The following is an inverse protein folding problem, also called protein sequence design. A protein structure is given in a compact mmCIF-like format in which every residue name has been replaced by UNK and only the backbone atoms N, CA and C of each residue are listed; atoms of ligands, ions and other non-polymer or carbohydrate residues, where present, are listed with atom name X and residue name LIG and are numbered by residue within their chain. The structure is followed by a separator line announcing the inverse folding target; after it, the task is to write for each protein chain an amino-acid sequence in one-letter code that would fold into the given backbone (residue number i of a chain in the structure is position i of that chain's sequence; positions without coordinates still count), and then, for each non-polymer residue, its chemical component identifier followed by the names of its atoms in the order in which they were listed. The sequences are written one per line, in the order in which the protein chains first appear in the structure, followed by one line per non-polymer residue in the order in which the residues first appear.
data_IF_172914244070
#
_entry.id   IF_172914244070
#
_cell.length_a   1.000
_cell.length_b   1.000
_cell.length_c   1.000
_cell.angle_alpha   90.00
_cell.angle_beta   90.00
_cell.angle_gamma   90.00
#
_symmetry.space_group_name_H-M   'P 1'
#
loop_
_entity.id
_entity.type
_entity.pdbx_description
1 polymer ?
#
# COMPACT_ATOMS: atom_id res chain seq x y z
N UNK A 1 -22.18 24.32 5.17
CA UNK A 1 -21.25 23.57 5.43
C UNK A 1 -21.19 23.24 6.53
N UNK A 2 -20.53 21.58 6.52
CA UNK A 2 -19.97 20.79 8.44
C UNK A 2 -21.09 20.23 8.49
N UNK A 3 -21.69 19.14 8.33
CA UNK A 3 -22.17 17.93 9.66
C UNK A 3 -21.89 16.51 8.98
N UNK A 4 -21.10 16.41 8.02
CA UNK A 4 -21.16 14.88 8.22
C UNK A 4 -20.29 14.27 8.53
N UNK A 5 -19.27 14.71 8.86
CA UNK A 5 -17.75 14.21 9.30
C UNK A 5 -18.13 13.61 10.98
N UNK A 6 -19.14 13.85 12.01
CA UNK A 6 -18.87 13.96 13.31
C UNK A 6 -19.47 12.86 13.68
N UNK A 7 -20.66 12.75 12.42
CA UNK A 7 -21.68 11.64 12.55
C UNK A 7 -20.59 10.32 12.72
N UNK A 8 -19.97 10.21 11.76
CA UNK A 8 -18.96 9.14 11.28
C UNK A 8 -17.96 8.45 12.12
N UNK A 9 -17.37 9.85 12.89
CA UNK A 9 -16.40 9.37 14.12
C UNK A 9 -17.04 8.78 15.25
N UNK A 10 -18.63 8.94 15.27
CA UNK A 10 -19.11 9.32 16.54
C UNK A 10 -19.67 7.38 16.10
N UNK A 11 -20.36 7.17 15.22
CA UNK A 11 -20.67 5.47 14.73
C UNK A 11 -19.38 4.93 14.67
N UNK A 12 -18.11 5.60 14.32
CA UNK A 12 -16.75 4.37 15.13
C UNK A 12 -16.54 4.33 16.41
N UNK A 13 -17.10 5.03 17.50
CA UNK A 13 -16.64 4.95 18.68
C UNK A 13 -17.40 3.94 19.24
N UNK A 14 -18.36 2.84 19.13
CA UNK A 14 -19.00 1.75 19.55
C UNK A 14 -19.65 0.86 18.89
N UNK A 15 -18.83 -0.37 18.87
CA UNK A 15 -19.27 -1.40 17.99
C UNK A 15 -18.13 -2.60 17.44
N UNK A 16 -18.75 -3.45 17.36
CA UNK A 16 -17.80 -4.47 16.64
C UNK A 16 -16.68 -3.86 15.49
N UNK A 17 -16.86 -2.76 14.91
CA UNK A 17 -15.68 -2.38 14.30
C UNK A 17 -14.92 -1.12 14.84
N UNK A 18 -15.30 -0.88 16.12
CA UNK A 18 -14.23 -0.11 16.56
C UNK A 18 -13.30 -1.04 17.48
N UNK A 19 -14.07 -2.53 18.10
CA UNK A 19 -12.85 -3.29 18.70
C UNK A 19 -12.20 -4.25 17.90
N UNK A 20 -12.67 -4.34 16.70
CA UNK A 20 -11.86 -4.95 15.68
C UNK A 20 -10.67 -3.83 15.26
N UNK A 21 -11.02 -2.62 14.76
CA UNK A 21 -9.79 -1.60 15.03
C UNK A 21 -8.76 -1.61 16.07
N UNK A 22 -9.14 -1.68 17.39
CA UNK A 22 -8.71 -1.81 18.92
C UNK A 22 -7.28 -3.21 18.28
N UNK A 23 -8.55 -4.68 18.44
CA UNK A 23 -7.73 -5.55 18.39
C UNK A 23 -6.61 -5.65 17.25
N UNK A 24 -7.07 -5.14 15.98
CA UNK A 24 -5.66 -5.26 14.99
C UNK A 24 -4.39 -3.75 14.93
N UNK A 25 -5.12 -2.70 15.78
CA UNK A 25 -3.95 -1.38 16.09
C UNK A 25 -2.57 -2.22 16.47
N UNK A 26 -2.64 -3.43 17.60
CA UNK A 26 -1.00 -3.68 18.10
C UNK A 26 -0.15 -4.62 16.66
N UNK A 27 -1.26 -5.15 16.29
CA UNK A 27 -0.68 -6.07 14.95
C UNK A 27 -0.16 -5.36 13.26
N UNK A 28 -0.69 -4.01 13.12
CA UNK A 28 -0.95 -3.57 11.77
C UNK A 28 0.73 -3.27 11.39
N UNK A 29 0.91 -3.51 10.77
CA UNK A 29 2.22 -2.97 9.98
C UNK A 29 2.14 -1.79 9.76
N UNK A 30 3.59 -0.93 10.18
CA UNK A 30 3.69 0.23 9.95
C UNK A 30 3.52 0.76 8.92
N UNK A 31 3.89 1.97 8.17
CA UNK A 31 3.86 2.17 6.96
C UNK A 31 5.80 2.08 6.65
N UNK A 32 5.73 1.72 5.40
CA UNK A 32 7.06 1.69 4.95
C UNK A 32 7.80 2.79 4.43
N UNK A 33 8.55 3.14 5.62
CA UNK A 33 9.66 3.99 5.10
C UNK A 33 10.82 4.02 4.37
N UNK A 34 10.34 4.77 3.30
CA UNK A 34 11.79 4.74 1.90
C UNK A 34 12.86 5.88 2.55
N UNK A 35 12.39 6.76 3.04
CA UNK A 35 12.90 8.12 3.51
C UNK A 35 12.59 8.57 4.40
N UNK A 36 12.84 9.79 5.41
CA UNK A 36 12.40 10.62 6.17
C UNK A 36 11.20 11.00 5.98
N UNK A 37 11.25 11.61 4.32
CA UNK A 37 10.28 12.18 4.02
C UNK A 37 9.06 11.20 3.08
N UNK A 38 9.47 9.90 2.60
CA UNK A 38 8.59 9.21 2.23
C UNK A 38 8.29 7.96 3.00
N UNK A 39 6.89 7.71 3.09
CA UNK A 39 5.98 7.00 3.66
C UNK A 39 5.33 6.46 3.22
N UNK A 40 4.94 5.00 2.97
CA UNK A 40 3.99 4.19 1.85
C UNK A 40 3.42 3.53 2.94
N UNK A 41 2.14 3.98 3.14
CA UNK A 41 0.56 3.48 4.24
C UNK A 41 0.33 2.02 3.91
N UNK A 42 -0.18 1.27 4.65
CA UNK A 42 -0.83 0.07 4.62
C UNK A 42 -1.68 0.02 3.34
N UNK A 43 -2.01 -0.79 2.77
CA UNK A 43 -2.85 -0.75 1.55
C UNK A 43 -4.10 -0.95 1.73
N UNK A 44 -4.75 -0.14 1.24
CA UNK A 44 -6.61 -0.38 1.60
C UNK A 44 -7.37 -1.40 0.79
N UNK A 45 -8.48 -1.47 1.10
CA UNK A 45 -9.17 -2.62 0.29
C UNK A 45 -9.66 -1.85 -1.01
N UNK A 46 -9.93 -0.90 -0.97
CA UNK A 46 -9.95 -0.23 -2.72
C UNK A 46 -8.97 -0.16 -3.47
N UNK A 47 -7.39 0.06 -3.17
CA UNK A 47 -6.21 -0.99 -3.57
C UNK A 47 -6.00 -2.07 -3.89
N UNK A 48 -6.60 -2.82 -3.07
CA UNK A 48 -6.26 -4.30 -3.16
C UNK A 48 -7.46 -4.77 -4.44
N UNK A 49 -9.23 -3.47 -4.49
CA UNK A 49 -9.83 -3.95 -5.65
C UNK A 49 -9.04 -3.46 -7.17
N UNK A 50 -8.67 -2.12 -6.98
CA UNK A 50 -8.32 -1.62 -8.12
C UNK A 50 -6.74 -2.75 -8.82
N UNK A 51 -6.05 -3.26 -8.07
CA UNK A 51 -4.53 -4.07 -8.37
C UNK A 51 -5.14 -5.54 -8.93
N UNK A 52 -6.06 -6.04 -8.65
CA UNK A 52 -6.80 -7.07 -8.63
C UNK A 52 -7.71 -7.05 -10.57
N UNK A 53 -7.77 -5.81 -10.77
CA UNK A 53 -8.68 -5.45 -12.32
C UNK A 53 -7.39 -5.14 -13.28
N UNK A 54 -6.27 -4.64 -12.41
CA UNK A 54 -5.10 -4.23 -13.86
C UNK A 54 -4.00 -5.29 -13.69
N UNK A 55 -3.76 -5.27 -14.82
CA UNK A 55 -3.07 -5.97 -15.44
C UNK A 55 -1.34 -5.79 -16.01
N UNK A 56 -1.42 -4.36 -15.90
CA UNK A 56 -0.39 -3.43 -16.37
C UNK A 56 0.65 -3.07 -15.24
N UNK A 57 1.96 -3.42 -15.33
CA UNK A 57 2.73 -3.71 -13.77
C UNK A 57 2.98 -2.52 -13.31
N UNK A 58 3.19 -1.20 -14.56
CA UNK A 58 3.14 0.10 -13.73
C UNK A 58 2.70 0.38 -13.05
N UNK A 59 1.03 0.76 -14.12
CA UNK A 59 0.05 0.97 -12.83
C UNK A 59 -0.75 0.54 -11.80
N UNK A 60 -0.19 -1.02 -11.75
CA UNK A 60 -0.06 -1.48 -10.49
C UNK A 60 0.82 -1.04 -9.25
N UNK A 61 2.19 -0.69 -9.78
CA UNK A 61 3.09 0.00 -9.14
C UNK A 61 2.21 1.49 -8.74
N UNK A 62 1.74 2.21 -9.11
CA UNK A 62 1.11 3.49 -9.33
C UNK A 62 -0.10 3.26 -7.86
N UNK A 63 -0.95 2.08 -8.09
CA UNK A 63 -2.10 1.88 -7.16
C UNK A 63 -0.91 1.39 -5.57
N UNK A 64 0.00 0.70 -5.49
CA UNK A 64 0.30 0.07 -4.70
C UNK A 64 1.12 2.03 -3.71
N UNK A 65 2.07 3.00 -4.68
CA UNK A 65 2.46 3.61 -3.89
C UNK A 65 1.55 4.51 -3.55
N UNK A 66 0.51 4.35 -4.20
CA UNK A 66 -0.54 5.93 -4.15
C UNK A 66 -0.12 7.43 -4.39
N UNK A 67 -0.31 7.99 -3.15
CA UNK A 67 0.24 9.49 -3.26
C UNK A 67 1.61 10.21 -3.46
N UNK A 68 2.39 8.71 -2.83
CA UNK A 68 3.82 9.05 -3.04
C UNK A 68 4.68 8.27 -4.19
N UNK A 69 3.54 8.29 -5.35
CA UNK A 69 3.97 7.45 -6.95
C UNK A 69 5.12 8.64 -7.35
N UNK A 70 4.56 9.90 -7.25
CA UNK A 70 5.35 10.94 -8.00
C UNK A 70 7.10 10.67 -7.68
N UNK A 71 7.20 11.28 -5.99
CA UNK A 71 8.03 11.58 -5.03
C UNK A 71 9.34 10.48 -5.89
N UNK A 72 8.21 8.84 -5.20
CA UNK A 72 9.57 7.72 -5.84
C UNK A 72 9.93 7.39 -7.23
N UNK A 73 9.00 8.07 -7.98
CA UNK A 73 9.35 7.77 -9.77
C UNK A 73 10.54 9.37 -9.52
N UNK A 74 10.45 10.05 -9.36
CA UNK A 74 11.39 11.19 -9.48
C UNK A 74 12.97 10.61 -8.36
N UNK A 75 12.55 9.69 -7.32
CA UNK A 75 13.38 9.40 -6.64
C UNK A 75 14.56 8.25 -7.49
N UNK A 76 13.99 7.09 -7.78
CA UNK A 76 14.52 6.47 -8.91
C UNK A 76 14.55 6.75 -9.98
N UNK A 77 14.38 7.70 -10.86
CA UNK A 77 14.69 8.35 -12.45
C UNK A 77 16.09 7.92 -13.02
N UNK A 78 16.79 8.30 -12.33
CA UNK A 78 18.25 8.45 -12.76
C UNK A 78 19.33 7.19 -11.70
N UNK A 79 18.92 6.35 -11.25
CA UNK A 79 19.11 5.44 -10.02
C UNK A 79 19.24 4.11 -11.19
N UNK A 80 20.60 3.07 -10.77
CA UNK A 80 20.38 2.01 -11.27
C UNK A 80 19.29 1.04 -11.17
N UNK A 81 18.63 0.27 -12.04
CA UNK A 81 17.69 -0.06 -12.29
C UNK A 81 17.71 -1.46 -11.20
N UNK A 82 18.52 -1.82 -10.75
CA UNK A 82 18.57 -2.98 -9.56
C UNK A 82 18.21 -2.51 -8.95
N UNK A 83 18.71 -1.12 -8.09
CA UNK A 83 18.27 -0.12 -6.95
C UNK A 83 16.63 -0.34 -7.08
N UNK A 84 15.86 -0.12 -8.13
CA UNK A 84 14.34 -0.15 -8.06
C UNK A 84 13.75 -2.01 -8.02
N UNK A 85 14.71 -2.61 -8.68
CA UNK A 85 14.03 -3.92 -8.58
C UNK A 85 14.35 -4.32 -7.04
N UNK A 86 15.00 -3.67 -5.99
CA UNK A 86 15.28 -4.48 -4.90
C UNK A 86 14.16 -3.24 -3.65
N UNK A 87 14.19 -2.32 -4.00
CA UNK A 87 12.75 -1.67 -3.19
C UNK A 87 11.47 -1.97 -3.29
N UNK A 88 11.10 -2.65 -5.25
CA UNK A 88 9.93 -3.15 -5.33
C UNK A 88 9.46 -4.61 -4.64
N UNK A 89 10.91 -5.50 -4.55
CA UNK A 89 10.72 -6.87 -3.61
C UNK A 89 10.33 -6.50 -2.33
N UNK A 90 10.90 -5.65 -1.72
CA UNK A 90 11.05 -4.93 -0.29
C UNK A 90 10.07 -4.68 -0.13
N UNK A 91 9.47 -3.63 -0.66
CA UNK A 91 8.29 -3.04 -0.19
C UNK A 91 6.64 -4.17 -0.38
N UNK A 92 7.24 -5.09 -1.19
CA UNK A 92 6.03 -5.88 -2.06
C UNK A 92 6.05 -6.89 -0.19
N UNK A 93 7.32 -7.35 0.32
CA UNK A 93 7.60 -8.18 1.30
C UNK A 93 6.85 -7.50 2.73
N UNK A 94 6.87 -5.94 2.79
CA UNK A 94 6.48 -5.64 3.37
C UNK A 94 5.35 -5.84 3.96
N UNK A 95 4.37 -4.74 2.57
CA UNK A 95 3.16 -4.88 2.35
C UNK A 95 2.20 -6.44 2.77
N UNK A 96 3.05 -7.70 2.25
CA UNK A 96 2.15 -8.47 2.04
C UNK A 96 2.52 -9.92 2.51
N UNK A 97 3.90 -9.77 2.81
CA UNK A 97 4.32 -11.03 3.86
C UNK A 97 5.91 -11.34 2.87
N UNK A 98 6.29 -12.24 3.65
CA UNK A 98 7.07 -12.88 2.63
C UNK A 98 6.62 -13.94 1.79
N UNK A 99 6.90 -13.84 0.59
CA UNK A 99 6.15 -15.00 -0.40
C UNK A 99 5.20 -14.33 -1.39
N UNK A 100 5.25 -12.54 -1.12
CA UNK A 100 4.44 -11.98 -1.70
C UNK A 100 5.24 -11.32 -3.22
N UNK A 101 6.38 -11.72 -3.16
CA UNK A 101 7.33 -11.22 -4.53
C UNK A 101 6.27 -11.57 -5.74
N UNK A 102 5.37 -12.78 -5.99
CA UNK A 102 4.70 -12.90 -6.82
C UNK A 102 3.11 -12.47 -6.67
N UNK A 103 3.01 -11.16 -7.51
CA UNK A 103 2.08 -10.43 -7.66
C UNK A 103 0.72 -11.71 -8.32
N UNK A 104 -0.48 -11.78 -8.07
CA UNK A 104 -1.47 -12.82 -8.76
C UNK A 104 -1.38 -11.95 -10.31
N UNK A 105 -1.06 -12.35 -11.03
CA UNK A 105 -0.54 -11.46 -12.66
C UNK A 105 0.44 -11.71 -12.97
N UNK A 106 1.89 -12.54 -12.63
CA UNK A 106 2.93 -12.85 -12.68
C UNK A 106 2.87 -13.57 -13.90
N UNK A 107 2.79 -13.60 -15.34
CA UNK A 107 3.11 -14.32 -15.91
C UNK A 107 3.86 -15.85 -16.09
N UNK A 108 3.05 -17.14 -16.30
CA UNK A 108 3.27 -18.31 -16.22
C UNK A 108 3.49 -18.35 -17.47
N UNK A 109 4.66 -18.03 -18.03
CA UNK A 109 4.89 -18.63 -19.77
C UNK A 109 6.29 -19.28 -19.18
N UNK A 110 5.80 -20.85 -19.74
CA UNK A 110 6.46 -21.99 -19.73
C UNK A 110 6.30 -22.32 -21.21
#
# INVERSE_FOLDING_TARGET
MATTSDAATAAEAGGRFYELQRELAPRRRAPYRLTDDIAIPPVTRSQVLALRRTRDDDEQMAIVLGDQHEAIEALFAERPLDEWYAFQRDLYAHLFGQGAAELPGGSQGS
#
